data_IF_988549757295
#
_entry.id   IF_988549757295
#
_cell.length_a   1.000
_cell.length_b   1.000
_cell.length_c   1.000
_cell.angle_alpha   90.00
_cell.angle_beta   90.00
_cell.angle_gamma   90.00
#
_symmetry.space_group_name_H-M   'P 1'
#
loop_
_entity.id
_entity.type
_entity.pdbx_description
1 polymer ?
#
# COMPACT_ATOMS: atom_id res chain seq x y z
N UNK A 1 -16.88 -44.77 -69.84
CA UNK A 1 -16.98 -43.86 -70.82
C UNK A 1 -16.93 -42.61 -70.93
N UNK A 2 -15.46 -41.77 -71.12
CA UNK A 2 -14.87 -41.45 -72.26
C UNK A 2 -15.82 -40.41 -72.53
N UNK A 3 -15.81 -38.81 -72.90
CA UNK A 3 -14.35 -38.34 -73.16
C UNK A 3 -14.12 -36.68 -72.92
N UNK A 4 -12.96 -36.16 -72.50
CA UNK A 4 -12.94 -34.62 -72.20
C UNK A 4 -13.42 -33.76 -73.79
N UNK A 5 -12.79 -32.47 -73.35
CA UNK A 5 -12.88 -31.69 -74.24
C UNK A 5 -13.19 -30.38 -73.41
N UNK A 6 -11.81 -29.76 -73.42
CA UNK A 6 -11.26 -28.45 -72.92
C UNK A 6 -10.87 -27.92 -74.61
N UNK A 7 -10.55 -26.67 -74.44
CA UNK A 7 -10.37 -25.60 -73.41
C UNK A 7 -10.41 -23.85 -73.64
N UNK A 8 -10.39 -22.98 -72.69
CA UNK A 8 -9.95 -21.52 -73.35
C UNK A 8 -10.68 -20.33 -72.09
N UNK A 9 -9.65 -19.64 -71.35
CA UNK A 9 -8.66 -18.70 -71.56
C UNK A 9 -7.81 -17.87 -70.03
N UNK A 10 -6.41 -17.89 -69.90
CA UNK A 10 -5.63 -17.16 -69.30
C UNK A 10 -5.22 -17.36 -67.96
N UNK A 11 -4.23 -17.85 -68.09
CA UNK A 11 -3.05 -17.59 -66.92
C UNK A 11 -3.08 -16.29 -66.71
N UNK A 12 -2.73 -15.84 -65.37
CA UNK A 12 -1.46 -14.83 -64.79
C UNK A 12 -1.03 -15.18 -63.80
N UNK A 13 -0.47 -15.60 -63.57
CA UNK A 13 0.72 -16.36 -62.37
C UNK A 13 0.58 -14.86 -61.25
N UNK A 14 0.29 -15.18 -59.80
CA UNK A 14 1.15 -14.33 -58.66
C UNK A 14 1.12 -14.86 -57.90
N UNK A 15 2.97 -15.41 -57.17
CA UNK A 15 3.51 -16.08 -56.02
C UNK A 15 2.85 -15.34 -54.95
N UNK A 16 2.54 -15.88 -53.26
CA UNK A 16 3.37 -15.75 -52.15
C UNK A 16 2.23 -14.22 -51.62
N UNK A 17 1.03 -14.80 -50.62
CA UNK A 17 0.96 -13.78 -49.24
C UNK A 17 1.52 -14.79 -48.59
N UNK A 18 2.89 -14.08 -47.62
CA UNK A 18 2.76 -14.88 -46.93
C UNK A 18 2.57 -13.38 -45.51
N UNK A 19 1.89 -13.87 -44.51
CA UNK A 19 1.54 -13.43 -43.56
C UNK A 19 1.62 -11.77 -43.14
N UNK A 20 0.35 -11.45 -42.78
CA UNK A 20 -0.03 -10.24 -42.10
C UNK A 20 -0.93 -10.29 -40.63
N UNK A 21 -0.49 -11.12 -39.92
CA UNK A 21 -1.18 -11.18 -38.52
C UNK A 21 -0.85 -9.69 -38.07
N UNK A 22 -1.75 -9.14 -37.96
CA UNK A 22 -1.10 -7.43 -36.82
C UNK A 22 -0.67 -7.71 -35.54
N UNK A 23 0.90 -7.70 -35.70
CA UNK A 23 1.15 -7.51 -34.22
C UNK A 23 1.05 -6.55 -34.27
N UNK A 24 0.55 -6.33 -32.83
CA UNK A 24 0.55 -5.05 -31.59
C UNK A 24 1.35 -5.01 -31.20
N UNK A 25 1.93 -3.68 -31.11
CA UNK A 25 3.53 -3.86 -30.51
C UNK A 25 3.58 -4.19 -28.80
N UNK A 26 3.75 -5.36 -28.55
CA UNK A 26 4.49 -5.86 -26.99
C UNK A 26 5.77 -5.01 -26.99
N UNK A 27 4.76 -3.75 -26.19
CA UNK A 27 5.83 -3.21 -25.00
C UNK A 27 7.02 -4.67 -24.40
N UNK A 28 8.40 -4.44 -25.07
CA UNK A 28 9.10 -4.84 -24.02
C UNK A 28 9.60 -4.08 -23.11
N UNK A 29 8.89 -4.84 -21.61
CA UNK A 29 9.68 -4.06 -20.47
C UNK A 29 10.71 -4.84 -19.58
N UNK A 30 12.11 -4.29 -20.96
CA UNK A 30 13.31 -4.42 -20.68
C UNK A 30 13.14 -3.97 -19.20
N UNK A 31 12.65 -3.31 -17.96
CA UNK A 31 12.97 -3.16 -17.16
C UNK A 31 12.98 -4.24 -16.02
N UNK A 32 13.79 -5.16 -16.26
CA UNK A 32 13.93 -6.09 -14.91
C UNK A 32 14.60 -4.97 -13.87
N UNK A 33 13.66 -4.71 -12.66
CA UNK A 33 14.09 -4.29 -11.45
C UNK A 33 15.42 -5.42 -11.07
N UNK A 34 16.36 -5.82 -11.35
CA UNK A 34 17.24 -6.35 -10.22
C UNK A 34 16.88 -6.10 -8.90
N UNK A 35 16.16 -7.01 -8.60
CA UNK A 35 15.85 -7.25 -7.07
C UNK A 35 16.96 -6.42 -6.49
N UNK A 36 17.27 -5.38 -5.87
CA UNK A 36 18.97 -5.67 -4.93
C UNK A 36 18.46 -6.15 -4.11
N UNK A 37 19.94 -6.89 -3.91
CA UNK A 37 20.24 -8.03 -2.73
C UNK A 37 19.66 -8.06 -1.51
N UNK A 38 18.50 -8.76 -1.72
CA UNK A 38 17.85 -9.45 -0.69
C UNK A 38 18.19 -9.87 0.77
N UNK A 39 20.19 -9.60 0.74
CA UNK A 39 21.13 -10.16 1.88
C UNK A 39 20.61 -9.51 2.93
N UNK A 40 19.98 -8.21 3.31
CA UNK A 40 19.68 -7.59 4.17
C UNK A 40 18.25 -7.34 4.83
N UNK A 41 17.29 -8.29 4.27
CA UNK A 41 15.82 -8.31 4.57
C UNK A 41 15.60 -9.87 5.58
N UNK A 42 15.20 -9.43 6.72
CA UNK A 42 14.75 -10.11 8.07
C UNK A 42 13.08 -10.67 7.70
N UNK A 43 13.41 -11.81 7.66
CA UNK A 43 11.31 -12.86 7.23
C UNK A 43 11.84 -13.64 8.99
N UNK A 44 10.11 -12.85 9.64
CA UNK A 44 10.21 -13.78 10.98
C UNK A 44 9.42 -15.08 10.64
N UNK A 45 8.83 -15.18 9.71
CA UNK A 45 8.40 -15.95 8.79
C UNK A 45 7.81 -16.42 7.38
N UNK A 46 8.43 -17.38 7.42
CA UNK A 46 7.93 -17.99 5.90
C UNK A 46 7.06 -18.75 5.15
N UNK A 47 5.91 -18.62 4.65
CA UNK A 47 4.55 -19.05 4.06
C UNK A 47 4.99 -19.87 2.01
N UNK A 48 4.96 -21.16 2.10
CA UNK A 48 5.72 -21.83 0.96
C UNK A 48 4.33 -23.29 0.66
N UNK A 49 3.22 -22.94 -0.08
CA UNK A 49 2.29 -24.24 0.00
C UNK A 49 3.39 -25.43 -0.74
N UNK A 50 4.58 -25.30 -1.05
CA UNK A 50 5.30 -26.39 -1.46
C UNK A 50 6.22 -27.04 -0.64
N UNK A 51 5.87 -26.63 0.93
CA UNK A 51 6.23 -27.14 2.18
C UNK A 51 7.85 -26.59 2.47
N UNK A 52 8.38 -25.41 1.44
CA UNK A 52 9.53 -25.22 1.98
C UNK A 52 9.74 -23.85 2.65
N UNK A 53 8.40 -23.29 3.17
CA UNK A 53 7.86 -22.58 4.14
C UNK A 53 8.27 -23.02 5.26
N UNK A 54 7.73 -22.16 6.71
CA UNK A 54 6.78 -22.13 7.83
C UNK A 54 6.04 -22.94 7.95
N UNK A 55 5.08 -22.29 7.50
CA UNK A 55 3.87 -22.69 7.07
C UNK A 55 3.05 -22.64 5.47
N UNK A 56 1.89 -23.43 5.56
CA UNK A 56 1.91 -23.24 4.34
C UNK A 56 0.70 -22.69 3.75
N UNK A 57 0.00 -21.88 4.46
CA UNK A 57 -0.92 -21.03 4.42
C UNK A 57 -0.99 -19.41 5.21
N UNK A 58 -1.00 -18.47 4.61
CA UNK A 58 -1.12 -17.24 5.23
C UNK A 58 -1.86 -17.08 6.48
N UNK A 59 -3.13 -17.69 7.23
CA UNK A 59 -3.86 -17.93 7.81
C UNK A 59 -3.17 -18.88 9.20
N UNK A 60 -2.47 -19.77 8.63
CA UNK A 60 -1.86 -20.80 9.75
C UNK A 60 -0.36 -19.82 10.01
N UNK A 61 0.01 -18.84 9.27
CA UNK A 61 1.18 -18.47 9.94
C UNK A 61 0.64 -17.26 10.50
N UNK A 62 -0.48 -16.08 10.56
CA UNK A 62 -1.16 -15.44 11.11
C UNK A 62 -1.47 -16.00 12.59
N UNK A 63 -2.11 -17.06 12.53
CA UNK A 63 -2.65 -17.68 13.53
C UNK A 63 -1.74 -18.20 14.67
N UNK A 64 -0.36 -18.54 14.44
CA UNK A 64 0.87 -18.66 15.04
C UNK A 64 1.34 -17.49 16.22
N UNK A 65 1.12 -16.59 15.52
CA UNK A 65 1.57 -14.66 16.14
C UNK A 65 0.43 -15.04 17.56
N UNK A 66 0.82 -14.04 18.54
CA UNK A 66 0.57 -13.69 19.65
C UNK A 66 -0.33 -12.10 19.47
N UNK A 67 -1.43 -12.64 19.81
CA UNK A 67 -2.87 -11.30 19.63
C UNK A 67 -2.03 -9.63 19.56
N UNK A 68 -1.08 -9.57 20.58
CA UNK A 68 -0.63 -8.43 20.98
C UNK A 68 0.85 -8.70 20.36
N UNK A 69 1.38 -7.78 19.34
CA UNK A 69 2.46 -7.89 18.74
C UNK A 69 3.14 -6.37 18.78
N UNK A 70 4.41 -6.13 19.80
CA UNK A 70 5.02 -5.16 20.10
C UNK A 70 6.23 -4.45 18.94
N UNK A 71 6.55 -5.65 18.62
CA UNK A 71 7.20 -5.98 17.29
C UNK A 71 7.06 -5.55 15.78
N UNK A 72 7.68 -5.53 14.82
CA UNK A 72 7.00 -5.68 13.75
C UNK A 72 7.49 -6.92 13.63
N UNK A 73 6.36 -7.68 13.48
CA UNK A 73 6.81 -9.56 12.31
C UNK A 73 6.61 -9.15 10.64
N UNK A 74 7.58 -9.71 9.96
CA UNK A 74 7.15 -9.60 8.44
C UNK A 74 7.42 -11.46 8.39
N UNK A 75 6.36 -11.49 7.63
CA UNK A 75 5.53 -12.52 6.67
C UNK A 75 5.99 -12.85 5.28
N UNK A 76 7.12 -13.39 5.19
CA UNK A 76 7.87 -14.06 3.34
C UNK A 76 6.24 -14.71 3.01
N UNK A 77 6.02 -14.48 1.65
CA UNK A 77 5.21 -15.07 1.22
C UNK A 77 5.41 -15.47 -0.24
N UNK A 78 5.80 -16.56 -0.57
CA UNK A 78 6.67 -17.25 -2.10
C UNK A 78 5.36 -17.43 -3.07
N UNK A 79 5.95 -18.17 -4.30
CA UNK A 79 5.01 -18.24 -5.41
C UNK A 79 4.12 -18.63 -4.97
N UNK A 80 2.78 -18.34 -5.53
CA UNK A 80 1.77 -19.31 -5.50
C UNK A 80 0.12 -18.88 -5.26
N UNK A 81 -0.68 -19.22 -5.57
CA UNK A 81 -2.14 -18.65 -5.25
C UNK A 81 -2.66 -19.17 -3.96
N UNK A 82 -2.93 -18.65 -3.14
CA UNK A 82 -3.87 -18.79 -1.87
C UNK A 82 -5.52 -18.74 -1.52
N UNK A 83 -5.60 -19.78 -1.98
CA UNK A 83 -6.81 -19.47 -2.04
C UNK A 83 -7.98 -19.55 -0.61
N UNK A 84 -7.41 -18.19 -0.18
CA UNK A 84 -7.71 -17.67 1.53
C UNK A 84 -8.11 -16.67 2.07
N UNK A 85 -9.50 -16.47 2.98
CA UNK A 85 -9.72 -15.69 3.69
C UNK A 85 -8.73 -14.88 4.32
N UNK A 86 -8.42 -13.74 4.49
CA UNK A 86 -7.47 -13.32 5.55
C UNK A 86 -8.26 -12.14 6.67
N UNK A 87 -8.05 -12.51 8.12
CA UNK A 87 -8.48 -11.12 8.99
C UNK A 87 -6.58 -11.38 9.32
N UNK A 88 -6.74 -9.71 9.51
CA UNK A 88 -5.53 -9.53 10.62
C UNK A 88 -5.97 -8.61 11.67
N UNK A 89 -5.72 -9.03 12.78
CA UNK A 89 -5.93 -8.22 14.16
C UNK A 89 -4.78 -7.77 15.07
N UNK A 90 -3.71 -8.13 14.67
CA UNK A 90 -2.33 -8.18 14.85
C UNK A 90 -1.60 -7.08 14.78
N UNK A 91 -1.39 -5.97 15.40
CA UNK A 91 -0.50 -4.74 14.77
C UNK A 91 0.93 -5.08 14.08
N UNK A 92 1.71 -3.80 13.79
CA UNK A 92 2.93 -4.13 13.14
C UNK A 92 2.95 -5.01 12.11
N UNK A 93 2.08 -5.51 11.28
CA UNK A 93 2.36 -6.91 10.20
C UNK A 93 3.29 -5.94 9.02
N UNK A 94 3.94 -7.09 8.82
CA UNK A 94 4.60 -7.03 7.04
C UNK A 94 4.16 -8.63 6.15
N UNK A 95 3.36 -8.10 5.13
CA UNK A 95 3.26 -9.06 4.31
C UNK A 95 3.49 -9.02 2.87
N UNK A 96 4.75 -9.68 2.91
CA UNK A 96 6.29 -9.75 1.52
C UNK A 96 5.78 -10.57 1.07
N UNK A 97 4.96 -10.02 -0.34
CA UNK A 97 5.26 -11.48 -2.02
C UNK A 97 6.15 -11.41 -2.43
N UNK A 98 7.01 -12.87 -2.68
CA UNK A 98 8.06 -13.23 -3.68
C UNK A 98 8.36 -12.66 -4.92
N UNK A 99 6.80 -12.19 -5.45
CA UNK A 99 6.72 -11.94 -7.09
C UNK A 99 5.41 -11.22 -7.17
N UNK A 100 5.04 -9.53 -7.30
CA UNK A 100 3.67 -9.19 -7.19
C UNK A 100 2.72 -10.05 -8.01
N UNK A 101 3.09 -10.58 -9.22
CA UNK A 101 2.26 -11.29 -10.74
C UNK A 101 2.38 -12.71 -10.20
N UNK A 102 3.04 -13.19 -9.24
CA UNK A 102 2.66 -14.39 -8.84
C UNK A 102 2.56 -15.06 -7.48
N UNK A 103 2.85 -14.24 -6.70
CA UNK A 103 1.88 -14.23 -5.06
C UNK A 103 0.64 -13.95 -4.94
N UNK A 104 -0.26 -14.65 -5.15
CA UNK A 104 -1.36 -14.67 -5.16
C UNK A 104 -2.66 -14.44 -3.97
N UNK A 105 -3.32 -14.28 -3.87
CA UNK A 105 -4.24 -14.22 -2.81
C UNK A 105 -5.50 -13.82 -3.11
N UNK A 106 -6.20 -14.99 -3.29
CA UNK A 106 -7.53 -14.72 -3.66
C UNK A 106 -8.69 -15.53 -3.02
N UNK A 107 -10.21 -15.03 -2.76
CA UNK A 107 -11.21 -15.27 -2.68
C UNK A 107 -12.35 -15.23 -3.58
N UNK A 108 -13.47 -15.71 -3.23
CA UNK A 108 -14.41 -15.25 -4.08
C UNK A 108 -16.31 -15.06 -3.18
N UNK A 109 -15.85 -13.05 -2.71
CA UNK A 109 -16.95 -12.87 -1.96
C UNK A 109 -17.96 -11.68 -2.19
N UNK A 110 -18.79 -11.87 -2.19
CA UNK A 110 -19.78 -10.82 -2.03
C UNK A 110 -20.13 -10.36 -0.61
N UNK A 111 -20.00 -9.15 -0.76
CA UNK A 111 -20.58 -8.11 0.79
C UNK A 111 -21.89 -8.91 0.99
N UNK A 112 -22.93 -8.86 0.11
CA UNK A 112 -24.01 -9.27 0.49
C UNK A 112 -24.44 -10.95 1.10
N UNK A 113 -23.67 -11.68 0.33
CA UNK A 113 -23.24 -12.75 0.53
C UNK A 113 -22.89 -13.33 2.29
N UNK A 114 -21.93 -12.43 2.54
CA UNK A 114 -20.98 -12.02 3.80
C UNK A 114 -22.41 -11.62 4.89
N UNK A 115 -22.76 -10.80 4.95
CA UNK A 115 -24.13 -10.15 5.30
C UNK A 115 -24.95 -11.01 5.91
N UNK A 116 -25.62 -12.12 5.07
CA UNK A 116 -26.30 -12.75 5.16
C UNK A 116 -25.87 -13.93 5.69
N UNK A 117 -24.52 -14.56 5.85
CA UNK A 117 -23.86 -15.61 6.30
C UNK A 117 -22.41 -15.13 6.93
N UNK A 118 -22.49 -14.21 7.89
CA UNK A 118 -21.26 -13.83 8.63
C UNK A 118 -20.73 -14.54 8.85
N UNK A 119 -19.42 -14.53 8.67
CA UNK A 119 -18.47 -15.21 9.31
C UNK A 119 -17.52 -14.20 10.31
N UNK A 120 -16.60 -14.77 11.31
CA UNK A 120 -15.89 -13.61 12.02
C UNK A 120 -14.44 -13.23 10.89
N UNK A 121 -14.50 -13.39 9.81
CA UNK A 121 -13.27 -13.00 8.95
C UNK A 121 -13.16 -11.88 8.45
N UNK A 122 -14.26 -11.83 8.35
CA UNK A 122 -15.21 -10.28 7.74
C UNK A 122 -15.53 -10.07 5.98
N UNK A 123 -15.97 -9.09 5.23
CA UNK A 123 -16.46 -9.07 4.05
C UNK A 123 -15.30 -9.59 2.47
N UNK A 124 -13.88 -9.49 3.25
CA UNK A 124 -13.11 -9.47 1.82
C UNK A 124 -12.48 -10.31 1.56
N UNK A 125 -11.39 -10.26 0.62
CA UNK A 125 -10.06 -11.40 0.89
C UNK A 125 -9.27 -11.17 1.64
N UNK A 126 -8.85 -9.92 2.18
CA UNK A 126 -8.16 -9.16 3.25
C UNK A 126 -8.85 -8.48 3.89
N UNK A 127 -9.01 -8.78 5.36
CA UNK A 127 -9.70 -7.72 6.30
C UNK A 127 -8.84 -7.18 7.33
N UNK A 128 -8.66 -6.28 7.06
CA UNK A 128 -7.58 -5.39 8.05
C UNK A 128 -8.62 -4.75 9.54
N UNK A 129 -8.14 -5.40 10.65
CA UNK A 129 -8.78 -4.82 11.69
C UNK A 129 -7.47 -4.72 12.48
N UNK A 130 -6.27 -4.22 12.68
CA UNK A 130 -5.27 -3.44 13.19
C UNK A 130 -4.90 -2.74 12.58
N UNK A 131 -3.78 -2.14 13.36
CA UNK A 131 -2.70 -0.93 12.95
C UNK A 131 -1.41 -0.78 12.13
N UNK A 132 -0.76 -0.62 11.21
CA UNK A 132 0.65 -0.47 10.93
C UNK A 132 0.94 -1.65 10.27
N UNK A 133 -0.03 -1.99 9.18
CA UNK A 133 -0.24 -2.97 8.22
C UNK A 133 1.00 -2.69 7.31
N UNK A 134 1.61 -3.33 6.37
CA UNK A 134 2.25 -3.45 5.28
C UNK A 134 1.96 -4.63 4.56
N UNK A 135 1.14 -4.46 3.15
CA UNK A 135 1.40 -4.96 2.15
C UNK A 135 2.21 -4.97 1.21
N UNK A 136 3.50 -6.09 0.86
CA UNK A 136 3.73 -5.72 -0.07
C UNK A 136 4.50 -6.00 -1.22
N UNK A 137 4.33 -6.81 -2.71
CA UNK A 137 4.70 -7.32 -3.51
C UNK A 137 3.63 -8.83 -3.63
N UNK A 138 2.82 -8.32 -3.68
CA UNK A 138 1.42 -9.23 -4.19
C UNK A 138 0.20 -9.22 -4.49
N UNK A 139 -0.88 -9.15 -5.09
CA UNK A 139 -1.64 -9.72 -5.83
C UNK A 139 -3.12 -10.06 -4.71
N UNK A 140 -3.68 -9.51 -4.62
CA UNK A 140 -4.97 -9.40 -3.84
C UNK A 140 -6.43 -9.68 -4.56
N UNK A 141 -6.75 -10.68 -5.30
CA UNK A 141 -8.45 -10.79 -6.46
C UNK A 141 -9.40 -11.55 -5.53
N UNK A 142 -10.91 -10.30 -5.39
CA UNK A 142 -11.87 -10.63 -5.32
C UNK A 142 -12.48 -11.44 -6.71
N UNK A 143 -12.20 -12.54 -6.92
CA UNK A 143 -12.97 -13.78 -8.09
C UNK A 143 -14.14 -13.57 -8.25
N UNK A 144 -14.92 -13.12 -7.69
CA UNK A 144 -16.41 -13.31 -7.51
C UNK A 144 -16.91 -12.43 -8.92
N UNK A 145 -17.71 -12.76 -9.62
CA UNK A 145 -17.77 -11.85 -11.39
C UNK A 145 -19.16 -11.03 -11.17
N UNK A 146 -19.79 -10.99 -10.18
CA UNK A 146 -21.15 -9.97 -10.39
C UNK A 146 -20.21 -8.02 -10.34
N UNK A 147 -20.30 -7.43 -11.00
CA UNK A 147 -19.69 -6.14 -11.41
C UNK A 147 -20.45 -5.42 -10.47
N UNK A 148 -22.14 -5.73 -10.74
CA UNK A 148 -22.57 -4.76 -10.06
C UNK A 148 -22.92 -4.15 -8.01
N UNK A 149 -22.78 -5.63 -7.65
CA UNK A 149 -22.60 -5.70 -5.93
C UNK A 149 -21.21 -5.12 -5.75
N UNK A 150 -20.88 -4.90 -4.43
CA UNK A 150 -20.31 -5.27 -3.68
C UNK A 150 -19.08 -6.04 -3.31
N UNK A 151 -17.70 -5.80 -3.59
CA UNK A 151 -16.97 -7.12 -3.91
C UNK A 151 -15.76 -6.34 -3.24
N UNK A 152 -15.26 -6.59 -2.06
CA UNK A 152 -13.87 -6.41 -1.01
C UNK A 152 -12.74 -6.98 -1.63
N UNK A 153 -11.52 -6.56 -2.30
CA UNK A 153 -10.37 -7.39 -2.47
C UNK A 153 -9.73 -7.14 -1.29
N UNK A 154 -9.90 -5.80 -0.42
CA UNK A 154 -9.56 -5.20 0.86
C UNK A 154 -10.45 -4.84 1.37
N UNK A 155 -10.27 -4.66 2.60
CA UNK A 155 -11.31 -4.38 3.32
C UNK A 155 -10.86 -3.96 5.00
N UNK A 156 -10.67 -2.66 5.85
CA UNK A 156 -10.53 -2.93 6.68
C UNK A 156 -10.81 -1.56 7.53
N UNK A 157 -10.07 -1.39 8.95
CA UNK A 157 -11.02 -0.06 9.78
C UNK A 157 -9.44 0.21 11.13
N UNK A 158 -8.47 0.03 10.44
CA UNK A 158 -6.92 -0.08 10.91
C UNK A 158 -6.36 1.79 10.49
N UNK A 159 -5.43 1.72 11.10
CA UNK A 159 -4.39 3.37 10.02
C UNK A 159 -3.15 2.53 10.59
N UNK A 160 -2.48 3.61 9.40
CA UNK A 160 -0.92 3.76 8.56
C UNK A 160 -0.83 2.07 8.39
N UNK A 161 -2.06 1.98 7.14
CA UNK A 161 -1.65 1.08 5.87
C UNK A 161 -1.19 1.46 5.05
N UNK A 162 -0.12 0.96 4.63
CA UNK A 162 1.13 0.65 3.37
C UNK A 162 0.36 -0.65 1.91
N UNK A 163 0.36 -0.17 0.92
CA UNK A 163 0.10 -0.85 0.06
C UNK A 163 1.15 -0.73 -0.94
N UNK A 164 2.22 -1.27 -0.92
CA UNK A 164 3.77 -0.92 -1.56
C UNK A 164 3.31 -2.31 -2.78
N UNK A 165 3.98 -1.75 -4.33
CA UNK A 165 4.05 -3.16 -5.61
C UNK A 165 2.85 -4.02 -5.16
N UNK A 166 1.71 -3.53 -4.68
CA UNK A 166 0.18 -4.60 -4.68
C UNK A 166 -0.50 -4.62 -6.06
N UNK A 167 -1.29 -5.33 -5.94
CA UNK A 167 -2.43 -5.46 -7.09
C UNK A 167 -3.59 -5.82 -6.34
N UNK A 168 -4.82 -4.40 -6.30
CA UNK A 168 -5.60 -5.19 -5.82
C UNK A 168 -7.15 -5.34 -6.85
N UNK A 169 -7.58 -6.26 -6.76
CA UNK A 169 -8.29 -6.36 -8.21
C UNK A 169 -9.80 -7.46 -7.64
N UNK A 170 -10.87 -6.73 -8.25
CA UNK A 170 -12.28 -6.85 -8.22
C UNK A 170 -12.83 -6.40 -9.29
N UNK A 171 -14.52 -7.09 -9.63
CA UNK A 171 -14.78 -6.81 -10.52
C UNK A 171 -16.31 -6.27 -10.13
N UNK A 172 -16.50 -5.85 -8.75
CA UNK A 172 -17.50 -5.44 -8.18
C UNK A 172 -16.94 -4.01 -7.82
N UNK A 173 -17.83 -3.70 -6.73
CA UNK A 173 -17.66 -1.85 -6.38
C UNK A 173 -17.06 -1.95 -5.42
N UNK A 174 -16.24 -1.69 -4.70
CA UNK A 174 -15.40 -0.75 -3.42
C UNK A 174 -14.18 -1.84 -2.78
N UNK A 175 -13.62 -2.18 -4.11
CA UNK A 175 -12.57 -2.97 -3.68
C UNK A 175 -11.30 -2.83 -3.14
N UNK A 176 -10.96 -1.36 -2.81
CA UNK A 176 -10.07 -1.36 -1.52
C UNK A 176 -10.99 -0.31 -0.83
N UNK A 177 -11.42 -0.96 0.57
CA UNK A 177 -12.35 -0.12 1.82
C UNK A 177 -11.58 -0.26 2.84
N UNK A 178 -11.27 1.00 2.91
CA UNK A 178 -10.50 1.18 4.40
C UNK A 178 -11.22 2.55 5.46
N UNK A 179 -11.97 1.69 6.14
CA UNK A 179 -13.07 2.39 6.93
C UNK A 179 -12.87 2.99 8.07
N UNK A 180 -11.96 3.61 8.27
CA UNK A 180 -11.42 4.61 9.75
C UNK A 180 -11.83 6.08 9.79
N UNK A 181 -13.08 6.47 9.61
CA UNK A 181 -13.60 7.69 9.71
C UNK A 181 -12.25 8.74 10.49
N UNK A 182 -12.10 8.15 11.93
CA UNK A 182 -11.38 8.97 12.89
C UNK A 182 -9.82 9.32 12.69
N UNK A 183 -9.36 8.35 11.99
CA UNK A 183 -7.60 8.45 12.29
C UNK A 183 -6.86 7.60 11.31
N UNK A 184 -7.90 7.25 9.97
CA UNK A 184 -7.05 6.39 9.21
C UNK A 184 -6.40 7.12 7.92
N UNK A 185 -5.29 6.74 8.33
CA UNK A 185 -4.10 6.87 7.37
C UNK A 185 -3.51 5.97 6.51
N UNK A 186 -3.69 6.40 5.14
CA UNK A 186 -3.27 5.21 4.54
C UNK A 186 -2.32 5.38 2.96
N UNK A 187 -1.51 4.78 2.94
CA UNK A 187 -0.32 5.17 2.21
C UNK A 187 -0.30 3.84 1.02
N UNK A 188 -0.22 4.43 -0.49
CA UNK A 188 -0.06 3.35 -1.60
C UNK A 188 0.64 3.90 -2.63
N UNK A 189 1.83 2.97 -2.65
CA UNK A 189 2.73 3.56 -3.86
C UNK A 189 3.09 1.96 -4.62
N UNK A 190 2.83 2.66 -6.34
CA UNK A 190 3.51 1.85 -7.08
C UNK A 190 2.45 0.41 -7.06
N UNK A 191 1.13 1.06 -7.20
CA UNK A 191 0.15 -0.05 -7.26
C UNK A 191 -1.05 0.01 -8.42
N UNK A 192 -1.58 -1.31 -8.47
CA UNK A 192 -2.63 -1.49 -9.97
C UNK A 192 -3.91 -1.39 -8.77
N UNK A 193 -4.94 -0.93 -9.42
CA UNK A 193 -6.23 -0.82 -8.91
C UNK A 193 -7.12 -1.06 -9.73
N UNK A 194 -7.81 -2.61 -9.91
CA UNK A 194 -9.05 -3.02 -10.63
C UNK A 194 -10.08 -2.93 -10.46
N UNK A 195 -11.23 -2.16 -10.25
CA UNK A 195 -12.34 -2.21 -10.05
C UNK A 195 -13.64 -2.01 -10.45
N UNK A 196 -15.21 -2.07 -10.32
CA UNK A 196 -16.27 -1.18 -11.04
C UNK A 196 -16.61 0.19 -10.11
N UNK A 197 -17.56 0.47 -9.25
CA UNK A 197 -17.78 1.63 -8.62
C UNK A 197 -17.01 2.00 -7.47
N UNK A 198 -16.84 2.77 -7.37
CA UNK A 198 -16.01 3.46 -6.13
C UNK A 198 -14.39 2.73 -5.36
N UNK A 199 -14.20 1.90 -6.07
CA UNK A 199 -13.42 0.53 -6.40
C UNK A 199 -11.77 1.09 -5.52
N UNK A 200 -11.62 2.59 -5.40
CA UNK A 200 -10.94 3.00 -4.36
C UNK A 200 -11.53 3.95 -3.32
N UNK A 201 -12.11 3.56 -2.30
CA UNK A 201 -12.85 4.21 -1.40
C UNK A 201 -11.86 4.27 0.14
N UNK A 202 -10.78 5.13 0.27
CA UNK A 202 -10.65 5.39 1.94
C UNK A 202 -11.21 6.38 2.40
N UNK A 203 -11.66 5.89 3.91
CA UNK A 203 -12.14 7.02 4.54
C UNK A 203 -10.88 7.13 5.87
N UNK A 204 -10.32 8.87 6.00
CA UNK A 204 -9.75 9.46 6.81
C UNK A 204 -8.60 10.24 5.73
N UNK A 205 -7.57 9.56 5.60
CA UNK A 205 -6.26 10.61 5.38
C UNK A 205 -5.86 9.32 4.22
N UNK A 206 -5.52 9.97 2.95
CA UNK A 206 -5.32 9.03 2.09
C UNK A 206 -3.88 9.48 1.05
N UNK A 207 -2.89 9.12 0.73
CA UNK A 207 -1.62 9.53 -0.20
C UNK A 207 -1.53 8.25 -1.21
N UNK A 208 -2.02 8.55 -2.09
CA UNK A 208 -1.41 7.49 -3.53
C UNK A 208 -0.31 7.47 -4.32
N UNK A 209 0.68 7.36 -4.73
CA UNK A 209 1.89 8.03 -6.09
C UNK A 209 2.17 6.61 -6.48
N UNK A 210 2.57 7.39 -8.26
CA UNK A 210 3.30 6.05 -9.18
C UNK A 210 2.75 5.01 -9.08
N UNK A 211 0.65 4.97 -9.27
CA UNK A 211 0.03 4.39 -9.37
C UNK A 211 -1.01 4.00 -10.59
N UNK A 212 -1.49 2.79 -10.83
CA UNK A 212 -2.56 2.99 -12.16
C UNK A 212 -4.10 2.69 -11.67
N UNK A 213 -4.98 2.93 -12.23
CA UNK A 213 -6.25 2.51 -12.03
C UNK A 213 -7.46 2.29 -13.09
N UNK A 214 -8.00 0.71 -12.93
CA UNK A 214 -8.68 0.47 -14.10
C UNK A 214 -10.41 0.59 -13.87
N UNK A 215 -10.76 1.50 -14.36
CA UNK A 215 -12.21 1.38 -13.79
C UNK A 215 -12.91 0.16 -14.77
N UNK A 216 -13.65 -0.89 -14.45
CA UNK A 216 -14.53 -2.06 -15.10
C UNK A 216 -16.11 -1.90 -15.61
N UNK A 217 -16.35 -0.68 -15.31
CA UNK A 217 -17.63 -0.29 -15.59
C UNK A 217 -17.69 1.60 -15.93
N UNK A 218 -18.68 2.14 -16.41
CA UNK A 218 -19.10 3.53 -16.38
C UNK A 218 -19.70 3.80 -15.67
N UNK A 219 -19.01 3.83 -14.24
CA UNK A 219 -19.24 4.10 -12.94
C UNK A 219 -18.05 5.05 -12.30
N UNK A 220 -18.26 5.41 -11.09
CA UNK A 220 -17.20 6.06 -10.39
C UNK A 220 -15.83 5.23 -10.23
N UNK A 221 -14.41 5.82 -10.44
CA UNK A 221 -13.43 4.90 -10.29
C UNK A 221 -13.44 5.55 -8.14
N UNK A 222 -13.46 6.33 -8.15
CA UNK A 222 -12.59 7.06 -6.79
C UNK A 222 -13.99 7.26 -5.65
N UNK A 223 -13.54 7.23 -4.59
CA UNK A 223 -14.41 7.53 -3.66
C UNK A 223 -13.92 7.96 -2.63
N UNK A 224 -13.99 8.77 -1.61
CA UNK A 224 -13.79 9.71 -0.66
C UNK A 224 -14.48 9.84 0.76
N UNK A 225 -13.72 10.20 1.92
CA UNK A 225 -14.87 10.62 3.08
C UNK A 225 -13.46 11.07 4.03
N UNK A 226 -13.76 12.11 4.26
CA UNK A 226 -13.18 13.43 5.29
C UNK A 226 -13.94 13.84 6.11
N UNK A 227 -14.72 13.54 6.94
CA UNK A 227 -16.22 14.13 7.58
C UNK A 227 -15.56 14.52 8.76
N UNK A 228 -15.01 13.69 9.60
CA UNK A 228 -14.66 14.20 10.83
C UNK A 228 -13.59 15.36 11.41
N UNK A 229 -12.83 15.48 10.03
CA UNK A 229 -11.70 16.44 10.15
C UNK A 229 -11.69 17.16 8.52
N UNK A 230 -11.93 18.80 8.34
CA UNK A 230 -11.73 19.25 7.30
C UNK A 230 -10.31 19.11 6.43
N UNK A 231 -9.30 18.74 7.29
CA UNK A 231 -7.73 18.33 6.77
C UNK A 231 -7.72 16.93 5.94
N UNK A 232 -8.73 16.38 6.72
CA UNK A 232 -8.85 14.56 6.05
C UNK A 232 -9.27 14.74 4.64
N UNK A 233 -8.09 14.13 3.78
CA UNK A 233 -7.98 14.51 2.34
C UNK A 233 -7.48 12.94 1.76
N UNK A 234 -7.56 13.25 0.12
CA UNK A 234 -7.03 12.21 -0.91
C UNK A 234 -6.61 12.95 -2.08
N UNK A 235 -4.47 12.73 -1.54
CA UNK A 235 -4.09 12.83 -2.90
C UNK A 235 -3.63 11.56 -3.22
N UNK A 236 -3.83 12.40 -5.07
CA UNK A 236 -3.16 11.14 -6.01
C UNK A 236 -2.11 11.81 -6.50
N UNK A 237 -0.50 11.07 -6.71
CA UNK A 237 0.06 11.96 -7.14
C UNK A 237 0.99 10.79 -8.13
N UNK A 238 1.70 11.27 -9.61
CA UNK A 238 2.11 10.42 -10.75
C UNK A 238 1.59 9.47 -10.45
N UNK A 239 0.41 9.40 -11.04
CA UNK A 239 -0.84 8.16 -11.24
C UNK A 239 -1.75 8.24 -12.86
N UNK A 240 -1.64 7.31 -12.75
CA UNK A 240 -2.24 6.92 -14.47
C UNK A 240 -4.17 6.10 -14.38
N UNK A 241 -4.88 6.41 -15.25
CA UNK A 241 -6.41 6.31 -14.83
C UNK A 241 -7.30 5.59 -16.66
N UNK A 242 -7.17 4.76 -16.51
CA UNK A 242 -8.13 4.22 -17.64
C UNK A 242 -9.31 3.36 -17.06
N UNK A 243 -9.82 2.75 -18.18
CA UNK A 243 -11.07 1.98 -18.00
C UNK A 243 -12.00 1.93 -19.12
N UNK A 244 -13.56 1.73 -18.72
CA UNK A 244 -14.82 1.19 -19.63
C UNK A 244 -14.93 2.58 -19.78
N UNK A 245 -15.25 2.67 -21.65
CA UNK A 245 -15.58 4.34 -22.09
C UNK A 245 -16.41 4.93 -21.09
N UNK A 246 -16.28 6.16 -21.48
CA UNK A 246 -17.15 7.36 -20.11
C UNK A 246 -17.17 6.70 -19.09
N UNK A 247 -15.91 5.98 -17.73
CA UNK A 247 -16.14 6.13 -16.62
C UNK A 247 -15.65 7.46 -15.95
N UNK A 248 -16.49 7.59 -14.82
CA UNK A 248 -16.39 8.84 -13.87
C UNK A 248 -15.17 8.91 -13.05
N UNK A 249 -14.44 10.26 -13.32
CA UNK A 249 -13.50 10.12 -12.82
C UNK A 249 -13.19 9.74 -10.80
N UNK A 250 -14.37 10.19 -10.40
CA UNK A 250 -14.69 9.62 -9.17
C UNK A 250 -16.24 10.85 -8.40
N UNK A 251 -16.18 10.29 -7.11
CA UNK A 251 -17.46 11.02 -6.17
C UNK A 251 -17.25 11.08 -4.73
N UNK A 252 -18.30 11.24 -4.13
CA UNK A 252 -18.18 11.18 -2.62
C UNK A 252 -19.86 11.81 -1.79
N UNK A 253 -20.03 11.01 -1.17
CA UNK A 253 -21.40 11.41 -0.43
C UNK A 253 -21.36 12.26 0.87
N UNK A 254 -20.22 12.38 1.41
CA UNK A 254 -19.82 13.08 2.17
C UNK A 254 -18.96 14.09 2.03
N UNK A 255 -18.09 15.26 3.03
CA UNK A 255 -17.39 15.90 3.18
C UNK A 255 -15.81 15.20 2.38
N UNK A 256 -15.89 15.51 1.73
CA UNK A 256 -14.24 15.20 0.87
C UNK A 256 -13.32 16.33 0.12
N UNK A 257 -12.32 15.85 0.17
CA UNK A 257 -10.99 17.09 -0.30
C UNK A 257 -9.77 15.55 -0.98
N UNK A 258 -9.87 15.94 -2.42
CA UNK A 258 -9.37 15.69 -3.30
C UNK A 258 -7.96 16.21 -4.05
N UNK A 259 -6.56 15.81 -4.13
CA UNK A 259 -5.97 16.68 -4.82
C UNK A 259 -5.10 15.08 -6.25
N UNK A 260 -5.12 16.00 -7.23
CA UNK A 260 -4.72 15.17 -8.31
C UNK A 260 -3.82 15.61 -8.88
N UNK A 261 -2.25 15.54 -8.63
CA UNK A 261 -1.20 15.80 -8.82
C UNK A 261 -0.25 15.36 -10.32
N UNK A 262 0.04 15.55 -11.17
CA UNK A 262 0.65 14.89 -12.29
C UNK A 262 0.41 13.98 -12.67
N UNK A 263 -0.96 13.47 -12.52
CA UNK A 263 -1.70 12.34 -13.27
C UNK A 263 -1.82 12.61 -14.92
N UNK A 264 -1.96 11.25 -15.56
CA UNK A 264 -2.39 10.87 -16.64
C UNK A 264 -3.86 10.42 -16.95
N UNK A 265 -4.71 10.45 -18.07
CA UNK A 265 -6.22 10.45 -17.51
C UNK A 265 -6.27 9.56 -19.12
N UNK A 266 -6.45 8.09 -19.80
CA UNK A 266 -6.85 7.88 -21.19
C UNK A 266 -7.66 8.89 -21.65
N UNK A 267 -8.35 8.50 -22.73
CA UNK A 267 -9.57 9.17 -23.38
C UNK A 267 -10.76 8.75 -23.36
N UNK A 268 -10.96 7.60 -22.11
CA UNK A 268 -12.26 7.03 -21.85
C UNK A 268 -12.45 7.83 -20.27
N UNK A 269 -12.02 8.66 -20.10
CA UNK A 269 -12.68 9.42 -19.11
C UNK A 269 -13.84 10.28 -19.57
N UNK A 270 -14.90 10.15 -18.36
CA UNK A 270 -16.01 11.40 -18.79
C UNK A 270 -15.75 12.67 -18.56
N UNK A 271 -16.60 13.49 -19.51
CA UNK A 271 -16.02 14.66 -19.41
C UNK A 271 -17.25 15.32 -18.12
N UNK A 272 -16.89 14.80 -16.35
CA UNK A 272 -17.26 15.07 -15.52
C UNK A 272 -16.44 15.12 -14.21
N UNK A 273 -16.36 15.72 -13.54
CA UNK A 273 -15.54 16.32 -12.71
C UNK A 273 -16.13 15.70 -11.32
N UNK A 274 -15.21 15.31 -10.14
CA UNK A 274 -15.36 14.77 -9.18
C UNK A 274 -16.81 15.32 -8.65
N UNK A 275 -18.26 14.73 -8.03
CA UNK A 275 -19.34 15.33 -7.47
C UNK A 275 -19.34 14.89 -6.78
N UNK A 276 -20.53 15.59 -5.96
CA UNK A 276 -21.07 15.57 -4.47
C UNK A 276 -22.53 14.17 -4.93
N UNK A 277 -22.51 13.02 -4.65
CA UNK A 277 -23.88 12.15 -4.41
C UNK A 277 -24.38 12.38 -3.64
N UNK A 278 -25.98 12.78 -4.15
CA UNK A 278 -26.75 13.05 -3.38
C UNK A 278 -28.24 11.94 -3.25
N UNK A 279 -28.58 11.78 -2.83
CA UNK A 279 -29.87 10.90 -2.20
C UNK A 279 -31.52 11.44 -2.43
N UNK A 280 -31.38 11.67 -3.81
CA UNK A 280 -32.78 12.66 -4.36
C UNK A 280 -34.35 11.20 -3.62
N UNK A 281 -34.00 10.42 -3.37
CA UNK A 281 -35.46 9.51 -3.01
C UNK A 281 -35.07 9.71 -1.92
N UNK A 282 -34.25 9.90 -0.92
CA UNK A 282 -34.06 9.78 0.37
C UNK A 282 -33.69 11.07 0.97
N UNK A 283 -33.93 12.64 0.86
CA UNK A 283 -32.82 13.51 1.13
C UNK A 283 -32.41 13.50 2.60
N UNK A 284 -33.22 13.19 3.63
CA UNK A 284 -33.28 12.99 4.73
C UNK A 284 -32.14 11.91 5.41
N UNK A 285 -31.40 11.23 4.38
CA UNK A 285 -29.96 10.67 4.66
C UNK A 285 -28.69 11.28 3.86
N UNK A 286 -28.81 12.75 3.51
CA UNK A 286 -27.84 12.76 3.08
C UNK A 286 -27.34 14.12 4.29
N UNK A 287 -25.87 13.97 4.29
CA UNK A 287 -25.34 14.50 5.57
C UNK A 287 -25.09 16.03 5.22
N UNK A 288 -24.91 16.61 5.89
CA UNK A 288 -25.06 18.33 6.06
C UNK A 288 -22.92 18.08 5.24
N UNK A 289 -22.93 19.16 4.71
CA UNK A 289 -22.15 19.85 3.38
C UNK A 289 -21.90 21.05 3.47
N UNK A 290 -20.64 21.17 4.57
CA UNK A 290 -20.10 22.54 5.44
C UNK A 290 -18.77 23.25 4.21
N UNK A 291 -17.70 22.56 3.80
CA UNK A 291 -16.84 22.94 3.50
C UNK A 291 -16.67 22.76 1.78
N UNK A 292 -17.76 22.83 0.77
CA UNK A 292 -18.27 22.59 -0.40
C UNK A 292 -17.14 21.97 -1.10
N UNK A 293 -17.37 22.63 -2.72
CA UNK A 293 -16.79 21.37 -3.40
C UNK A 293 -14.91 21.69 -3.48
N UNK A 294 -13.94 20.60 -3.25
CA UNK A 294 -12.89 20.48 -3.03
C UNK A 294 -11.90 19.68 -3.64
N UNK A 295 -12.12 19.94 -5.03
CA UNK A 295 -11.39 18.73 -5.96
C UNK A 295 -10.45 19.37 -6.42
N UNK A 296 -9.09 19.76 -6.58
CA UNK A 296 -7.92 20.48 -7.01
C UNK A 296 -6.84 19.07 -7.39
N UNK A 297 -6.62 20.11 -8.92
CA UNK A 297 -5.88 19.47 -9.90
C UNK A 297 -4.59 20.29 -10.48
N UNK A 298 -3.50 19.47 -10.57
CA UNK A 298 -2.28 20.27 -11.19
C UNK A 298 -1.36 19.16 -12.09
N UNK A 299 -1.31 19.83 -13.08
CA UNK A 299 -0.38 19.29 -14.35
C UNK A 299 -0.64 17.96 -14.96
N UNK A 300 -2.49 17.59 -14.69
CA UNK A 300 -3.24 16.94 -15.12
C UNK A 300 -3.32 16.69 -16.76
N UNK A 301 -2.83 15.46 -17.66
CA UNK A 301 -2.94 15.30 -18.83
C UNK A 301 -4.21 14.52 -19.07
N UNK A 302 -5.10 14.70 -20.30
CA UNK A 302 -5.94 13.42 -20.76
C UNK A 302 -5.65 13.21 -22.29
N UNK A 303 -6.01 12.03 -22.26
CA UNK A 303 -5.21 11.54 -23.52
C UNK A 303 -6.62 12.39 -24.99
N UNK A 304 -6.19 12.90 -25.96
CA UNK A 304 -7.45 13.50 -26.85
C UNK A 304 -7.44 14.93 -26.01
N UNK A 305 -6.85 15.02 -25.16
CA UNK A 305 -6.99 16.89 -24.88
C UNK A 305 -7.45 16.99 -23.51
N UNK A 306 -7.64 17.84 -22.70
CA UNK A 306 -8.13 18.43 -21.81
C UNK A 306 -9.41 18.83 -21.55
N UNK A 307 -10.17 18.10 -20.86
CA UNK A 307 -11.53 18.97 -20.48
C UNK A 307 -11.39 19.91 -19.15
N UNK A 308 -12.39 20.79 -19.58
CA UNK A 308 -11.86 22.36 -18.75
C UNK A 308 -11.86 21.80 -17.06
N UNK A 309 -12.37 21.28 -16.83
CA UNK A 309 -12.24 20.88 -15.49
C UNK A 309 -11.11 20.19 -14.81
N UNK A 310 -10.05 19.90 -15.91
CA UNK A 310 -8.51 19.30 -15.46
C UNK A 310 -7.48 20.55 -15.52
N UNK A 311 -8.36 21.81 -15.71
CA UNK A 311 -7.29 23.33 -15.62
C UNK A 311 -7.02 23.06 -14.46
N UNK A 312 -5.63 23.30 -14.04
CA UNK A 312 -5.12 23.62 -12.61
C UNK A 312 -5.86 24.44 -11.76
N UNK A 313 -6.09 24.45 -10.66
CA UNK A 313 -6.63 24.85 -9.86
C UNK A 313 -6.22 25.16 -8.45
N UNK A 314 -4.85 24.47 -8.06
CA UNK A 314 -4.29 24.24 -6.85
C UNK A 314 -3.97 25.31 -6.08
N UNK A 315 -3.94 26.73 -6.67
CA UNK A 315 -3.95 27.41 -5.91
C UNK A 315 -5.28 28.11 -4.55
N UNK A 316 -6.17 27.38 -5.21
CA UNK A 316 -7.81 27.90 -4.50
C UNK A 316 -7.37 27.04 -3.44
N UNK A 317 -6.67 26.42 -3.31
CA UNK A 317 -6.50 25.35 -1.96
C UNK A 317 -5.51 26.05 -1.07
N UNK A 318 -4.81 27.14 -1.49
CA UNK A 318 -3.99 27.92 -0.90
C UNK A 318 -1.90 27.44 -0.99
N UNK A 319 -2.43 26.39 -1.65
CA UNK A 319 -1.02 25.77 -2.20
C UNK A 319 -0.41 26.32 -3.50
N UNK A 320 0.77 27.10 -3.25
CA UNK A 320 1.40 27.64 -4.44
C UNK A 320 2.81 26.49 -4.71
N UNK A 321 2.99 25.93 -3.80
CA UNK A 321 3.99 24.72 -4.67
C UNK A 321 3.73 23.27 -4.70
N UNK A 322 3.17 22.55 -5.82
CA UNK A 322 2.74 21.28 -5.33
C UNK A 322 3.77 20.47 -4.88
N UNK A 323 5.04 20.40 -5.34
CA UNK A 323 6.24 19.68 -4.18
C UNK A 323 5.85 20.01 -2.84
N UNK A 324 5.50 20.71 -2.25
CA UNK A 324 5.20 20.60 -0.87
C UNK A 324 4.09 19.39 -0.42
N UNK A 325 3.22 18.94 -1.54
CA UNK A 325 2.51 17.74 -1.13
C UNK A 325 2.96 16.49 -1.15
N UNK A 326 3.54 16.53 0.05
CA UNK A 326 4.00 14.77 0.40
C UNK A 326 3.24 13.82 0.99
N UNK A 327 3.37 13.04 1.41
CA UNK A 327 2.64 11.93 2.23
C UNK A 327 2.91 12.31 3.55
N UNK A 328 3.89 12.71 4.35
CA UNK A 328 3.92 13.31 5.67
C UNK A 328 2.92 14.65 5.66
N UNK A 329 2.83 15.38 4.56
CA UNK A 329 1.86 16.90 4.04
C UNK A 329 0.44 16.22 4.38
N UNK A 330 0.54 15.64 3.65
CA UNK A 330 -1.53 15.01 3.05
C UNK A 330 -1.60 13.79 4.74
N UNK A 331 -0.77 13.90 5.68
CA UNK A 331 -1.03 12.95 6.47
C UNK A 331 -1.39 14.35 8.05
N UNK A 332 -1.20 15.50 7.83
CA UNK A 332 -0.77 17.04 8.97
C UNK A 332 0.42 16.61 9.79
N UNK A 333 1.15 15.91 9.07
CA UNK A 333 2.80 15.63 9.59
C UNK A 333 2.78 14.65 10.81
N UNK A 334 1.47 13.74 11.26
CA UNK A 334 0.79 12.68 12.04
C UNK A 334 2.09 11.64 11.83
N UNK A 335 2.29 11.08 10.27
CA UNK A 335 2.92 10.28 9.86
C UNK A 335 3.62 10.33 8.20
N UNK A 336 4.90 9.94 8.37
CA UNK A 336 5.72 10.06 7.21
C UNK A 336 6.31 8.66 6.57
N UNK A 337 5.26 7.46 5.99
CA UNK A 337 5.64 6.60 5.16
C UNK A 337 6.95 6.50 4.69
N UNK A 338 7.17 7.94 4.18
CA UNK A 338 8.18 7.69 2.78
C UNK A 338 9.85 8.46 3.48
N UNK A 339 10.16 8.52 4.96
CA UNK A 339 11.02 9.09 5.35
C UNK A 339 12.05 7.79 5.70
N UNK A 340 13.26 8.61 6.05
CA UNK A 340 14.60 7.44 5.89
C UNK A 340 15.27 8.09 6.95
N UNK A 341 14.79 8.62 7.92
CA UNK A 341 15.42 8.73 9.10
C UNK A 341 15.64 7.42 10.12
N UNK A 342 17.21 7.41 10.18
CA UNK A 342 17.13 5.94 10.82
C UNK A 342 16.64 6.07 12.75
N UNK A 343 16.22 5.37 13.41
CA UNK A 343 16.18 5.65 14.68
C UNK A 343 17.30 6.03 15.45
N UNK A 344 16.82 7.35 15.90
CA UNK A 344 17.62 8.55 17.10
C UNK A 344 17.40 8.40 18.44
N UNK A 345 18.74 7.78 18.94
CA UNK A 345 18.71 8.29 20.23
C UNK A 345 18.43 9.61 20.99
N UNK A 346 17.74 9.73 21.73
CA UNK A 346 17.06 10.75 22.51
C UNK A 346 17.59 11.46 23.83
N UNK A 347 18.46 10.37 24.89
CA UNK A 347 18.36 10.23 26.07
C UNK A 347 18.70 9.53 26.27
N UNK A 348 19.56 9.49 27.43
CA UNK A 348 20.70 7.91 27.71
C UNK A 348 20.83 8.16 29.99
N UNK A 349 20.84 6.40 30.52
CA UNK A 349 20.98 6.68 31.65
C UNK A 349 22.08 5.71 31.76
N UNK A 350 22.92 5.63 32.82
CA UNK A 350 23.93 4.50 33.29
C UNK A 350 23.59 4.38 34.96
N UNK A 351 22.99 3.24 35.32
CA UNK A 351 23.06 2.50 36.56
C UNK A 351 23.46 0.93 36.75
N UNK A 352 24.91 1.18 36.97
CA UNK A 352 25.92 0.68 37.72
C UNK A 352 26.36 0.14 36.36
N UNK A 353 25.72 -1.08 36.27
CA UNK A 353 26.43 -2.05 34.77
C UNK A 353 25.37 -1.78 33.23
N UNK A 354 24.25 -0.87 33.54
CA UNK A 354 22.61 -1.03 33.18
C UNK A 354 23.23 0.63 32.05
N UNK A 355 23.28 0.21 30.98
CA UNK A 355 22.61 1.25 30.29
C UNK A 355 21.50 0.92 29.56
N UNK A 356 20.25 2.32 29.81
CA UNK A 356 19.43 2.58 29.17
C UNK A 356 19.51 3.61 27.95
N UNK A 357 18.95 3.06 26.64
CA UNK A 357 19.05 4.03 25.41
C UNK A 357 17.82 4.62 24.90
N UNK A 358 16.91 5.53 25.04
CA UNK A 358 15.57 6.17 24.84
C UNK A 358 16.33 6.95 23.24
N UNK A 359 15.11 6.31 23.00
CA UNK A 359 14.79 6.42 21.44
C UNK A 359 13.55 7.19 21.06
N UNK A 360 13.77 8.36 19.88
CA UNK A 360 12.22 9.09 19.90
C UNK A 360 10.94 8.28 19.48
N UNK A 361 11.26 6.56 19.19
CA UNK A 361 10.00 5.85 18.53
C UNK A 361 10.22 4.46 19.02
N UNK A 362 9.18 3.70 18.73
CA UNK A 362 9.46 2.22 19.57
C UNK A 362 10.26 1.32 18.39
N UNK A 363 10.88 0.40 18.61
CA UNK A 363 11.64 -0.46 17.81
C UNK A 363 11.32 -1.79 17.71
N UNK A 364 11.68 -2.33 16.85
CA UNK A 364 12.02 -4.02 16.49
C UNK A 364 13.75 -4.57 16.79
N UNK A 365 13.98 -4.89 17.39
CA UNK A 365 14.91 -5.88 17.49
C UNK A 365 15.74 -7.08 17.37
N UNK A 366 15.99 -7.22 16.10
CA UNK A 366 16.60 -8.52 15.02
C UNK A 366 17.95 -9.06 15.85
N UNK A 367 17.83 -10.37 15.57
CA UNK A 367 18.73 -11.35 16.51
C UNK A 367 19.45 -11.47 17.42
N UNK A 368 20.35 -10.98 18.13
CA UNK A 368 20.92 -11.26 19.15
C UNK A 368 21.96 -9.44 19.15
N UNK A 369 20.85 -9.31 19.19
CA UNK A 369 21.53 -6.86 20.08
C UNK A 369 22.78 -7.08 20.53
N UNK A 370 24.16 -7.15 20.17
CA UNK A 370 25.01 -6.28 21.05
C UNK A 370 25.82 -5.13 20.26
N UNK A 371 26.09 -4.29 21.09
CA UNK A 371 26.83 -2.82 21.20
C UNK A 371 28.14 -3.20 21.93
N UNK A 372 29.29 -2.35 21.35
CA UNK A 372 30.28 -1.77 22.01
C UNK A 372 30.14 -0.57 21.87
N UNK A 373 31.36 -0.32 23.11
CA UNK A 373 31.96 0.94 23.43
C UNK A 373 33.76 1.42 22.33
N UNK A 374 34.04 2.57 22.33
CA UNK A 374 34.97 2.90 21.86
C UNK A 374 36.27 2.53 22.19
N UNK A 375 35.68 1.79 24.08
CA UNK A 375 37.25 1.71 24.66
C UNK A 375 37.13 0.03 24.23
N UNK A 376 36.01 -0.97 24.07
CA UNK A 376 35.83 -2.46 23.73
C UNK A 376 35.24 -3.03 24.79
N UNK A 377 34.37 -2.20 25.35
CA UNK A 377 33.54 -3.09 26.31
C UNK A 377 31.52 -3.18 25.87
N UNK A 378 31.84 -4.67 25.54
CA UNK A 378 30.29 -5.13 25.15
C UNK A 378 29.56 -5.36 26.07
N UNK A 379 28.32 -4.51 25.34
CA UNK A 379 27.33 -4.60 26.04
C UNK A 379 26.11 -5.76 25.20
N UNK A 380 25.00 -6.35 26.51
CA UNK A 380 24.12 -7.27 25.50
C UNK A 380 22.96 -6.91 25.70
N UNK A 381 22.27 -7.13 24.84
CA UNK A 381 20.77 -6.44 24.86
C UNK A 381 19.89 -7.03 26.15
N UNK A 382 19.13 -6.66 26.53
CA UNK A 382 18.33 -7.40 28.10
C UNK A 382 16.62 -7.42 27.49
N UNK A 383 16.39 -5.97 27.75
CA UNK A 383 15.31 -5.21 27.47
C UNK A 383 14.75 -4.44 26.62
N UNK A 384 13.62 -4.32 26.67
CA UNK A 384 12.83 -2.93 25.45
C UNK A 384 12.29 -2.98 24.21
N UNK A 385 12.78 -4.45 23.91
CA UNK A 385 11.53 -4.97 22.53
C UNK A 385 10.43 -4.29 22.75
N UNK A 386 9.86 -4.18 21.38
CA UNK A 386 8.90 -2.95 21.13
C UNK A 386 8.42 -1.76 21.77
N UNK A 387 9.36 -1.40 22.59
CA UNK A 387 9.35 0.27 23.51
C UNK A 387 10.38 0.70 22.57
N UNK A 388 10.28 2.27 22.80
CA UNK A 388 11.33 3.36 22.90
C UNK A 388 12.61 3.22 23.72
N UNK A 389 12.61 2.62 25.14
CA UNK A 389 13.51 2.66 25.65
C UNK A 389 14.46 1.04 25.95
N UNK A 390 15.04 1.24 24.93
CA UNK A 390 16.40 -0.47 25.56
C UNK A 390 17.33 -0.55 26.44
N UNK A 391 17.18 -1.75 27.13
CA UNK A 391 18.43 -1.95 28.05
C UNK A 391 19.58 -2.58 27.38
N UNK A 392 20.70 -2.54 27.69
CA UNK A 392 21.68 -3.17 27.58
C UNK A 392 22.57 -3.43 28.92
N UNK A 393 23.28 -4.56 29.07
CA UNK A 393 24.18 -4.98 30.26
C UNK A 393 25.62 -5.26 30.08
N UNK A 394 26.75 -4.28 30.50
CA UNK A 394 27.66 -4.40 30.33
C UNK A 394 28.68 -5.68 31.37
N UNK A 395 29.80 -6.10 31.29
CA UNK A 395 30.31 -6.90 31.97
C UNK A 395 30.82 -5.97 32.90
N UNK A 396 31.39 -4.78 33.21
CA UNK A 396 31.75 -4.21 34.30
C UNK A 396 30.67 -2.93 34.34
N UNK A 397 31.14 -2.61 35.45
CA UNK A 397 30.45 -0.43 36.05
C UNK A 397 30.84 0.18 34.49
N UNK A 398 29.44 1.05 34.37
CA UNK A 398 29.92 1.49 33.38
C UNK A 398 30.38 3.27 33.07
N UNK A 399 31.10 4.26 32.83
CA UNK A 399 31.34 5.23 32.95
C UNK A 399 30.74 6.39 31.81
N UNK A 400 30.45 7.16 32.06
CA UNK A 400 29.75 8.16 30.95
C UNK A 400 30.65 8.82 30.35
N UNK A 401 32.19 8.84 30.30
CA UNK A 401 33.24 8.85 29.57
C UNK A 401 33.75 7.85 28.50
N UNK A 402 33.26 6.49 28.60
CA UNK A 402 33.04 5.70 27.96
C UNK A 402 32.39 5.62 26.25
N UNK A 403 30.75 6.70 26.77
CA UNK A 403 29.90 6.33 26.09
C UNK A 403 29.97 7.91 25.40
N UNK A 404 30.76 8.88 25.18
CA UNK A 404 31.25 10.06 24.48
C UNK A 404 31.45 9.83 23.09
N UNK A 405 32.22 8.77 22.37
CA UNK A 405 32.58 8.69 21.24
C UNK A 405 31.24 8.09 20.15
N UNK A 406 30.40 7.61 21.27
CA UNK A 406 29.15 6.51 20.53
C UNK A 406 29.55 5.00 20.96
N UNK A 407 28.50 4.67 19.91
CA UNK A 407 28.26 3.08 20.27
C UNK A 407 28.49 2.23 18.77
N UNK A 408 29.10 1.39 18.70
CA UNK A 408 29.08 0.40 17.79
C UNK A 408 28.16 -0.68 17.72
N UNK A 409 27.16 -0.90 16.85
CA UNK A 409 26.54 -2.51 16.52
C UNK A 409 27.15 -3.39 16.32
N UNK A 410 28.00 -4.42 16.76
CA UNK A 410 28.54 -5.93 16.58
C UNK A 410 27.62 -6.74 15.95
N UNK A 411 26.26 -7.07 16.86
CA UNK A 411 26.02 -7.93 15.99
C UNK A 411 23.95 -7.73 16.37
N UNK A 412 23.21 -8.28 15.18
CA UNK A 412 21.78 -7.93 15.19
C UNK A 412 21.39 -6.47 14.14
N UNK A 413 20.47 -5.62 14.77
CA UNK A 413 20.08 -5.25 14.66
C UNK A 413 18.73 -3.64 15.03
N UNK A 414 18.85 -3.01 14.86
CA UNK A 414 17.51 -2.04 15.68
C UNK A 414 17.15 -1.74 14.71
N UNK A 415 15.64 -1.63 14.27
CA UNK A 415 14.62 -1.03 13.68
C UNK A 415 13.38 -0.18 14.08
N UNK A 416 13.31 0.69 13.48
CA UNK A 416 11.71 1.66 13.58
C UNK A 416 10.68 0.64 13.67
N UNK A 417 9.75 0.76 14.69
CA UNK A 417 8.51 0.06 14.62
C UNK A 417 7.17 1.14 13.98
N UNK A 418 7.64 2.08 13.58
CA UNK A 418 6.91 3.25 12.85
C UNK A 418 6.59 2.70 11.23
N UNK A 419 6.02 2.15 10.90
CA UNK A 419 5.20 1.70 8.76
C UNK A 419 6.00 2.75 8.34
N UNK A 420 7.14 2.19 7.43
CA UNK A 420 7.45 2.98 6.18
C UNK A 420 8.20 1.81 5.22
N UNK A 421 7.53 2.61 3.69
CA UNK A 421 7.97 1.89 2.56
C UNK A 421 9.28 1.34 2.34
N UNK A 422 10.57 1.92 2.93
CA UNK A 422 11.70 1.17 2.93
C UNK A 422 12.16 1.18 4.72
N UNK A 423 12.58 -0.09 4.97
CA UNK A 423 13.09 -0.23 6.56
C UNK A 423 13.36 0.71 6.89
N UNK A 424 13.68 1.59 8.23
CA UNK A 424 14.83 2.10 8.36
C UNK A 424 15.38 1.16 9.47
N UNK A 425 16.81 0.64 9.12
CA UNK A 425 17.39 -0.34 9.67
C UNK A 425 18.76 0.21 10.58
N UNK A 426 19.14 0.32 11.54
CA UNK A 426 20.18 0.62 12.36
C UNK A 426 21.16 -0.45 12.93
N UNK A 427 22.12 -0.45 11.83
CA UNK A 427 22.89 -2.15 12.46
C UNK A 427 24.22 -1.34 12.39
N UNK A 428 24.55 -0.58 12.28
CA UNK A 428 26.33 0.71 12.69
C UNK A 428 26.81 0.70 13.54
N UNK A 429 26.39 2.24 13.77
CA UNK A 429 26.56 2.98 14.58
C UNK A 429 25.40 3.89 15.49
N UNK A 430 25.10 3.89 16.83
CA UNK A 430 24.30 4.62 17.66
C UNK A 430 25.17 5.99 17.96
N UNK A 431 24.55 6.70 17.28
CA UNK A 431 25.22 8.53 18.16
C UNK A 431 24.46 8.47 19.44
N UNK A 432 25.30 9.17 20.82
CA UNK A 432 24.13 9.72 21.71
C UNK A 432 24.68 11.31 21.86
N UNK A 433 23.23 12.02 22.49
CA UNK A 433 23.62 13.28 22.32
C UNK A 433 24.05 13.47 23.62
N UNK A 434 24.58 14.68 23.73
CA UNK A 434 25.48 15.48 24.42
C UNK A 434 24.63 15.16 25.78
N UNK A 435 24.92 15.11 26.51
CA UNK A 435 24.23 15.20 27.76
C UNK A 435 24.76 16.67 28.91
#
# INVERSE_FOLDING_TARGET
MQTDFLPGSRLISLMLLMSLIHQLPILKVDDVVTVKDTSHQHFDLVVAQDGSGDYLSLTGAINALPMYTYERVVIYVKNGIYEEKIRLEQDNITIIGENVDSTVIQYSQLRSDWEANKDYIGPAVVNLHADNIILKNLTIINTQPRMKEHAFAIYGTGTRIILFNCRAISKGGDTVSLWNYKSGMYYHGQCYFEGGVDFVCPRGWCYITDSRFYEVRETAALWHAGVLDKNQKMVIRNSSFDGATRFDLGRHHYEAQFFLIDCTFSKNVNNRSIYRSVNLKNPEKNRPYFWGDRYYFYNCQREGGNYKWFENNLEQSGISNPGSITASWTFDGQWDPEQTALPVVIDWDIRGKDLYLNFQENLTIRGQLTIETASGNTLTFKEGRGRKTLRFEAKSTLSAKELKKGLQIVTGSITANTPTVNERILDSRINLPKN
#
